data_IF_961614720888
#
_entry.id   IF_961614720888
#
_cell.length_a   1.000
_cell.length_b   1.000
_cell.length_c   1.000
_cell.angle_alpha   90.00
_cell.angle_beta   90.00
_cell.angle_gamma   90.00
#
_symmetry.space_group_name_H-M   'P 1'
#
loop_
_entity.id
_entity.type
_entity.pdbx_description
1 polymer ?
#
# COMPACT_ATOMS: atom_id res chain seq x y z
N UNK A 1 17.57 23.13 -9.09
CA UNK A 1 19.25 22.56 -9.05
C UNK A 1 19.48 21.96 -7.92
N UNK A 2 19.62 20.82 -8.05
CA UNK A 2 20.85 19.72 -7.19
C UNK A 2 19.80 18.25 -6.74
N UNK A 3 20.10 17.86 -7.61
CA UNK A 3 19.77 16.48 -7.49
C UNK A 3 20.74 15.55 -6.61
N UNK A 4 20.36 14.61 -5.81
CA UNK A 4 21.34 13.55 -5.05
C UNK A 4 19.72 12.63 -4.16
N UNK A 5 19.09 11.80 -4.73
CA UNK A 5 19.70 10.33 -4.76
C UNK A 5 19.84 9.56 -3.19
N UNK A 6 18.75 8.25 -2.96
CA UNK A 6 18.88 7.86 -1.42
C UNK A 6 19.84 6.34 -2.39
N UNK A 7 20.42 6.05 -0.81
CA UNK A 7 21.72 5.10 -1.15
C UNK A 7 21.73 3.79 -0.37
N UNK A 8 21.55 2.47 -1.02
CA UNK A 8 21.80 1.21 0.07
C UNK A 8 22.99 0.53 -0.39
N UNK A 9 24.04 0.55 -0.12
CA UNK A 9 24.62 -0.16 1.44
C UNK A 9 25.16 -1.86 0.41
N UNK A 10 26.00 -2.09 0.19
CA UNK A 10 26.32 -3.44 -0.18
C UNK A 10 28.44 -3.49 0.65
N UNK A 11 28.55 -2.90 1.38
CA UNK A 11 29.56 -3.48 2.25
C UNK A 11 31.38 -2.36 1.43
N UNK A 12 32.16 -2.20 2.31
CA UNK A 12 32.12 -1.34 3.45
C UNK A 12 32.14 -0.01 2.91
N UNK A 13 32.33 0.21 1.56
CA UNK A 13 32.67 1.89 1.30
C UNK A 13 32.43 1.47 -0.86
N UNK A 14 31.67 0.58 -1.17
CA UNK A 14 32.00 0.58 -3.06
C UNK A 14 30.15 0.31 -3.06
N UNK A 15 29.51 0.99 -4.63
CA UNK A 15 28.19 1.17 -4.14
C UNK A 15 28.01 0.59 -6.11
N UNK A 16 27.02 -0.61 -6.33
CA UNK A 16 26.72 -0.82 -7.91
C UNK A 16 25.15 -0.42 -7.83
N UNK A 17 24.37 -0.04 -8.91
CA UNK A 17 22.76 0.41 -9.19
C UNK A 17 22.50 -0.65 -10.00
N UNK A 18 21.41 -1.79 -9.80
CA UNK A 18 21.27 -2.97 -11.13
C UNK A 18 20.32 -2.18 -12.13
N UNK A 19 19.63 -1.36 -11.57
CA UNK A 19 18.18 -0.65 -12.34
C UNK A 19 18.94 0.53 -13.33
N UNK A 20 18.23 0.86 -14.68
CA UNK A 20 19.03 1.79 -15.53
C UNK A 20 17.42 2.82 -14.86
N UNK A 21 18.14 4.21 -14.56
CA UNK A 21 17.35 5.24 -14.21
C UNK A 21 16.18 5.44 -14.72
N UNK A 22 15.00 5.49 -13.71
CA UNK A 22 13.77 5.95 -13.95
C UNK A 22 13.40 7.21 -14.15
N UNK A 23 13.39 7.93 -15.61
CA UNK A 23 12.79 8.96 -15.74
C UNK A 23 11.35 8.99 -15.10
N UNK A 24 10.72 9.85 -14.81
CA UNK A 24 9.58 10.69 -14.93
C UNK A 24 8.86 10.67 -13.84
N UNK A 25 8.88 11.03 -12.31
CA UNK A 25 7.31 11.13 -11.75
C UNK A 25 6.67 12.67 -12.06
N UNK A 26 5.41 12.19 -12.91
CA UNK A 26 4.82 13.11 -13.13
C UNK A 26 3.81 14.41 -12.04
N UNK A 27 4.81 15.50 -12.07
CA UNK A 27 3.74 16.20 -11.17
C UNK A 27 3.13 16.93 -11.75
N UNK A 28 1.67 16.19 -12.17
CA UNK A 28 0.57 17.23 -12.47
C UNK A 28 0.54 18.21 -11.69
N UNK A 29 0.60 19.57 -12.17
CA UNK A 29 0.90 21.15 -11.82
C UNK A 29 -0.35 21.88 -12.71
N UNK A 30 -1.78 21.83 -12.72
CA UNK A 30 -2.28 22.75 -13.40
C UNK A 30 -1.90 24.34 -13.55
N UNK A 31 -1.39 24.69 -14.55
CA UNK A 31 -0.99 26.25 -14.88
C UNK A 31 -1.40 26.29 -16.63
N UNK A 32 -2.31 27.54 -16.74
CA UNK A 32 -2.48 27.69 -18.35
C UNK A 32 -0.98 28.06 -18.52
N UNK A 33 -0.64 28.23 -19.69
CA UNK A 33 -0.39 29.16 -21.15
C UNK A 33 0.62 28.55 -22.04
N UNK A 34 0.42 29.16 -23.07
CA UNK A 34 0.19 28.52 -24.80
C UNK A 34 1.27 28.86 -24.99
N UNK A 35 2.55 27.93 -25.83
CA UNK A 35 3.03 28.55 -26.64
C UNK A 35 3.70 27.24 -27.42
N UNK A 36 3.31 27.30 -28.49
CA UNK A 36 3.66 26.17 -30.11
C UNK A 36 5.09 26.06 -30.20
N UNK A 37 5.90 25.17 -30.73
CA UNK A 37 6.42 24.56 -32.05
C UNK A 37 6.79 23.28 -31.85
N UNK A 38 6.75 22.58 -33.34
CA UNK A 38 7.11 20.82 -33.01
C UNK A 38 8.75 20.63 -33.08
N UNK A 39 9.27 19.59 -32.91
CA UNK A 39 9.12 18.45 -33.82
C UNK A 39 9.77 17.26 -33.24
N UNK A 40 9.16 15.86 -33.42
CA UNK A 40 9.54 14.44 -33.55
C UNK A 40 9.31 13.61 -32.22
N UNK A 41 9.31 12.52 -32.21
CA UNK A 41 9.14 11.44 -31.99
C UNK A 41 10.39 10.80 -30.91
N UNK A 42 8.97 10.10 -29.53
CA UNK A 42 9.25 8.62 -29.24
C UNK A 42 8.24 8.79 -28.46
N UNK A 43 7.84 7.57 -27.98
CA UNK A 43 7.00 6.91 -27.19
C UNK A 43 5.64 6.96 -27.19
N UNK A 44 4.95 5.87 -28.40
CA UNK A 44 3.55 5.20 -27.38
C UNK A 44 3.08 5.28 -25.74
N UNK A 45 2.34 5.77 -25.55
CA UNK A 45 2.52 6.36 -24.30
C UNK A 45 0.60 5.12 -24.13
N UNK A 46 0.82 3.61 -24.11
CA UNK A 46 0.04 3.28 -23.83
C UNK A 46 -1.34 4.05 -23.25
N UNK A 47 -2.44 3.29 -24.59
CA UNK A 47 -3.74 4.19 -23.67
C UNK A 47 -3.51 3.98 -21.58
N UNK A 48 -4.65 5.25 -21.19
CA UNK A 48 -4.14 4.94 -19.52
C UNK A 48 -4.52 4.00 -18.94
N UNK A 49 -4.34 2.70 -18.47
CA UNK A 49 -4.71 1.81 -18.07
C UNK A 49 -6.17 1.37 -17.67
N UNK A 50 -6.97 0.96 -17.93
CA UNK A 50 -8.63 1.20 -18.17
C UNK A 50 -9.02 1.28 -15.83
N UNK A 51 -9.63 2.72 -15.95
CA UNK A 51 -10.12 2.86 -14.50
C UNK A 51 -10.75 1.61 -13.48
N UNK A 52 -9.15 1.52 -13.09
CA UNK A 52 -9.53 -0.43 -12.20
C UNK A 52 -10.68 0.19 -11.85
N UNK A 53 -11.40 -0.48 -11.00
CA UNK A 53 -12.62 -0.54 -10.26
C UNK A 53 -11.81 -1.05 -8.64
N UNK A 54 -11.85 0.13 -7.86
CA UNK A 54 -12.14 -0.14 -6.45
C UNK A 54 -13.18 -0.81 -6.05
N UNK A 55 -13.13 -1.70 -4.80
CA UNK A 55 -13.89 -2.27 -3.70
C UNK A 55 -13.38 -1.82 -2.29
N UNK A 56 -14.11 -1.19 -1.55
CA UNK A 56 -13.71 -1.17 0.42
C UNK A 56 -14.28 -2.32 0.44
N UNK A 57 -12.82 -2.61 1.47
CA UNK A 57 -12.84 -4.07 2.24
C UNK A 57 -12.63 -3.45 3.36
N UNK A 58 -13.44 -4.25 4.63
CA UNK A 58 -13.66 -4.43 5.97
C UNK A 58 -12.25 -5.57 6.54
N UNK A 59 -11.60 -5.41 7.34
CA UNK A 59 -10.64 -6.69 8.22
C UNK A 59 -11.98 -7.01 9.36
N UNK A 60 -12.24 -8.77 8.63
CA UNK A 60 -13.03 -8.81 9.69
C UNK A 60 -12.81 -9.80 10.91
N UNK A 61 -11.31 -10.65 10.89
CA UNK A 61 -10.93 -11.60 11.68
C UNK A 61 -9.24 -11.78 11.05
N UNK A 62 -8.81 -12.39 12.37
CA UNK A 62 -7.93 -13.12 12.00
C UNK A 62 -8.19 -14.20 12.49
N UNK A 63 -7.63 -15.68 11.94
CA UNK A 63 -7.73 -17.04 12.10
C UNK A 63 -7.06 -17.73 12.53
N UNK A 64 -6.74 -18.31 13.63
CA UNK A 64 -5.49 -19.46 14.01
C UNK A 64 -6.32 -20.84 13.63
N UNK A 65 -5.55 -21.21 12.63
CA UNK A 65 -5.85 -22.72 12.56
C UNK A 65 -4.85 -23.61 12.88
N UNK A 66 -5.04 -24.12 13.89
CA UNK A 66 -4.04 -25.06 14.56
C UNK A 66 -4.43 -26.53 13.75
N UNK A 67 -3.16 -27.08 13.65
CA UNK A 67 -1.86 -27.19 13.63
C UNK A 67 -1.13 -26.42 12.73
N UNK A 68 -2.27 -25.97 11.63
CA UNK A 68 -1.07 -25.11 10.70
C UNK A 68 -0.48 -23.87 11.08
N UNK A 69 1.05 -24.07 10.28
CA UNK A 69 1.65 -23.13 11.15
C UNK A 69 1.80 -20.93 10.92
N UNK A 70 0.41 -20.98 9.77
CA UNK A 70 0.54 -19.56 9.23
C UNK A 70 -1.09 -19.44 9.53
N UNK A 71 -1.20 -18.58 10.55
CA UNK A 71 -2.98 -17.64 10.71
C UNK A 71 -3.20 -17.27 8.87
N UNK A 72 -4.65 -17.12 8.95
CA UNK A 72 -5.15 -16.18 7.93
C UNK A 72 -5.90 -15.08 8.38
N UNK A 73 -5.59 -13.85 7.49
CA UNK A 73 -6.53 -12.50 7.87
C UNK A 73 -8.12 -12.51 6.85
N UNK A 74 -8.79 -12.58 7.25
CA UNK A 74 -10.25 -12.65 6.46
C UNK A 74 -10.27 -11.03 6.34
N UNK A 75 -10.97 -10.85 4.81
CA UNK A 75 -10.97 -9.42 4.65
C UNK A 75 -12.59 -9.52 3.97
N UNK A 76 -13.37 -8.83 3.79
CA UNK A 76 -14.98 -8.94 3.29
C UNK A 76 -15.04 -7.42 2.47
N UNK A 77 -15.60 -7.59 1.47
CA UNK A 77 -16.17 -6.35 0.77
C UNK A 77 -17.61 -5.45 1.65
N UNK A 78 -17.14 -4.17 1.93
CA UNK A 78 -18.47 -3.34 2.77
C UNK A 78 -19.67 -3.37 2.26
N UNK A 79 -19.73 -3.21 1.08
CA UNK A 79 -20.87 -3.50 0.27
C UNK A 79 -21.35 -5.01 -0.38
N UNK A 80 -22.73 -4.79 -0.67
CA UNK A 80 -23.36 -5.98 -0.97
C UNK A 80 -22.86 -6.28 -2.93
N UNK A 81 -21.72 -7.55 -3.33
CA UNK A 81 -22.32 -8.93 -2.71
C UNK A 81 -21.49 -9.59 -1.22
N UNK A 82 -20.54 -8.85 -0.62
CA UNK A 82 -20.60 -8.52 0.40
C UNK A 82 -18.91 -10.40 0.40
N UNK A 83 -18.26 -10.36 -0.45
CA UNK A 83 -17.24 -11.17 -1.18
C UNK A 83 -15.89 -11.27 -0.06
N UNK A 84 -15.84 -12.82 0.24
CA UNK A 84 -14.65 -12.28 1.36
C UNK A 84 -13.18 -12.69 0.76
N UNK A 85 -12.72 -11.92 0.84
CA UNK A 85 -11.07 -12.05 0.56
C UNK A 85 -9.78 -12.67 2.01
N UNK A 86 -9.72 -13.62 1.86
CA UNK A 86 -8.37 -14.81 2.71
C UNK A 86 -7.00 -14.79 2.44
N UNK A 87 -6.27 -13.75 3.18
CA UNK A 87 -4.60 -13.67 3.25
C UNK A 87 -3.86 -14.33 4.35
N UNK A 88 -3.06 -15.89 3.70
CA UNK A 88 -2.15 -15.84 4.98
C UNK A 88 -0.88 -15.16 4.88
N UNK A 89 -0.48 -14.95 6.04
CA UNK A 89 0.45 -14.20 6.94
C UNK A 89 1.11 -15.15 7.75
N UNK A 90 2.64 -14.26 8.26
CA UNK A 90 3.18 -15.14 9.37
C UNK A 90 2.64 -14.49 10.38
N UNK A 91 2.99 -15.29 11.50
CA UNK A 91 2.57 -15.40 12.69
C UNK A 91 2.23 -14.01 13.37
N UNK A 92 3.80 -13.73 13.35
CA UNK A 92 4.30 -12.25 13.95
C UNK A 92 3.27 -10.74 13.29
N UNK A 93 3.07 -10.95 12.00
CA UNK A 93 1.64 -10.28 11.32
C UNK A 93 0.50 -10.53 11.52
N UNK A 94 -0.14 -11.33 11.79
CA UNK A 94 -1.24 -11.73 12.37
C UNK A 94 -1.86 -11.43 13.82
N UNK A 95 -0.30 -11.50 14.37
CA UNK A 95 -0.53 -11.29 16.27
C UNK A 95 -0.51 -9.46 16.25
N UNK A 96 0.22 -9.34 15.15
CA UNK A 96 0.22 -7.29 15.13
C UNK A 96 -1.29 -6.68 14.62
N UNK A 97 -1.80 -7.70 13.80
CA UNK A 97 -2.89 -6.96 12.84
C UNK A 97 -3.98 -7.27 14.00
N UNK A 98 -3.66 -8.54 14.63
CA UNK A 98 -5.10 -8.71 15.72
C UNK A 98 -5.23 -8.00 16.82
N UNK A 99 -3.90 -7.46 17.16
CA UNK A 99 -3.97 -6.24 18.29
C UNK A 99 -4.21 -5.14 17.93
N UNK A 100 -4.34 -4.88 16.65
CA UNK A 100 -4.40 -3.37 16.01
C UNK A 100 -6.06 -3.53 15.87
N UNK A 101 -6.69 -4.41 15.33
CA UNK A 101 -8.17 -4.65 15.76
C UNK A 101 -8.68 -4.24 16.79
N UNK A 102 -7.98 -5.20 17.91
CA UNK A 102 -8.86 -5.43 19.69
C UNK A 102 -8.38 -3.85 19.61
N UNK A 103 -7.88 -2.88 19.31
CA UNK A 103 -7.27 -1.68 19.69
C UNK A 103 -5.97 -1.73 21.12
N UNK A 104 -5.31 -2.48 21.32
CA UNK A 104 -4.77 -2.66 22.09
C UNK A 104 -3.67 -1.97 22.27
N UNK A 105 -3.52 -1.40 23.32
CA UNK A 105 -1.95 -0.16 23.13
C UNK A 105 -1.19 -1.09 24.20
N UNK A 106 0.28 -1.28 23.35
CA UNK A 106 1.45 -1.91 23.98
C UNK A 106 2.18 -0.88 24.55
N UNK A 107 2.50 -1.50 26.19
CA UNK A 107 3.50 -0.41 27.10
C UNK A 107 4.89 0.08 26.24
N UNK A 108 5.27 -0.42 25.47
CA UNK A 108 6.10 -0.34 24.37
C UNK A 108 5.80 -0.35 23.07
N UNK A 109 5.90 0.76 21.95
CA UNK A 109 5.62 0.46 20.63
C UNK A 109 5.90 -0.04 19.71
N UNK A 110 5.32 -1.12 19.12
CA UNK A 110 5.99 -1.96 17.99
C UNK A 110 6.36 -0.77 16.78
N UNK A 111 7.00 -1.78 16.25
CA UNK A 111 7.14 -1.10 14.92
C UNK A 111 6.46 -0.29 14.07
N UNK A 112 5.02 -0.88 13.82
CA UNK A 112 3.83 -0.42 13.59
C UNK A 112 3.22 0.64 14.04
N UNK A 113 3.18 0.61 15.31
CA UNK A 113 2.71 1.59 16.73
C UNK A 113 3.64 2.94 16.07
N UNK A 114 4.96 2.84 16.27
CA UNK A 114 6.05 3.77 15.91
C UNK A 114 6.29 4.20 14.82
N UNK A 115 5.49 3.69 13.51
CA UNK A 115 5.96 4.51 12.05
C UNK A 115 4.54 4.94 12.09
N UNK A 116 3.16 4.40 12.77
CA UNK A 116 1.73 5.17 12.63
C UNK A 116 2.16 6.86 13.55
N UNK A 117 2.75 6.79 14.06
CA UNK A 117 3.63 7.67 15.36
C UNK A 117 4.03 8.94 14.49
N UNK A 118 5.32 8.36 13.71
CA UNK A 118 5.65 9.31 13.43
C UNK A 118 5.28 9.56 12.09
N UNK A 119 4.64 8.91 11.12
CA UNK A 119 3.14 9.83 9.52
C UNK A 119 2.53 10.94 10.70
N UNK A 120 2.03 10.57 11.31
CA UNK A 120 1.25 11.30 12.07
C UNK A 120 2.13 12.50 13.11
N UNK A 121 3.51 12.84 13.68
CA UNK A 121 4.20 13.56 13.75
C UNK A 121 4.65 14.53 13.00
N UNK A 122 5.19 13.65 11.49
CA UNK A 122 5.59 14.04 10.16
C UNK A 122 4.20 15.44 9.75
N UNK A 123 2.87 14.72 10.41
CA UNK A 123 1.74 15.36 9.31
C UNK A 123 1.44 14.87 8.45
N UNK A 124 1.36 13.80 7.87
CA UNK A 124 1.49 12.35 7.14
C UNK A 124 0.22 11.80 7.61
N UNK A 125 -0.79 12.01 6.78
CA UNK A 125 -2.33 11.04 6.58
C UNK A 125 -1.90 10.10 5.62
N UNK A 126 -2.78 8.26 6.61
CA UNK A 126 -2.94 7.75 5.27
C UNK A 126 -4.62 7.64 4.97
N UNK A 127 -4.60 8.00 3.74
CA UNK A 127 -5.52 8.07 2.85
C UNK A 127 -6.53 7.12 2.53
N UNK A 128 -5.70 5.65 2.14
CA UNK A 128 -6.33 4.34 1.89
C UNK A 128 -5.30 3.73 1.40
N UNK A 129 -5.09 1.93 1.98
CA UNK A 129 -4.37 0.99 1.34
C UNK A 129 -4.80 0.50 0.42
N UNK A 130 -4.66 0.35 -1.15
CA UNK A 130 -4.89 -0.34 -2.02
C UNK A 130 -4.34 -1.74 -2.48
N UNK A 131 -4.74 -2.67 -2.68
CA UNK A 131 -4.94 -3.66 -2.87
C UNK A 131 -4.64 -3.81 -4.27
N UNK A 132 -3.02 -3.82 -5.02
CA UNK A 132 -3.01 -3.92 -6.53
C UNK A 132 -2.88 -5.00 -7.33
N UNK A 133 -2.20 -5.79 -6.99
CA UNK A 133 -1.87 -7.22 -7.29
C UNK A 133 -1.98 -8.01 -6.24
N UNK A 134 -1.93 -9.46 -7.12
CA UNK A 134 -1.45 -10.83 -6.75
C UNK A 134 -0.73 -11.27 -7.61
N UNK A 135 0.39 -12.02 -7.13
CA UNK A 135 1.42 -12.87 -8.01
C UNK A 135 1.93 -13.81 -6.96
N UNK A 136 2.25 -14.97 -7.21
CA UNK A 136 2.69 -16.07 -7.07
C UNK A 136 2.63 -16.19 -5.52
N UNK A 137 0.84 -16.24 -5.11
CA UNK A 137 0.58 -16.78 -3.69
C UNK A 137 0.82 -14.66 -3.02
N UNK A 138 1.58 -14.00 -3.39
CA UNK A 138 1.66 -12.79 -2.51
C UNK A 138 0.66 -11.87 -2.93
N UNK A 139 0.17 -11.46 -1.80
CA UNK A 139 -0.45 -9.68 -2.47
C UNK A 139 0.16 -8.64 -1.83
N UNK A 140 0.77 -7.63 -3.19
CA UNK A 140 1.04 -6.24 -3.34
C UNK A 140 -0.16 -5.10 -3.04
N UNK A 141 0.63 -4.55 -2.29
CA UNK A 141 -0.35 -3.03 -2.15
C UNK A 141 0.37 -1.89 -2.08
N UNK A 142 -0.44 -0.57 -2.55
CA UNK A 142 -0.11 0.61 -1.95
C UNK A 142 -0.54 1.00 -0.81
N UNK A 143 0.34 1.90 -0.09
CA UNK A 143 -0.27 2.74 0.61
C UNK A 143 -0.48 4.69 0.11
N UNK A 144 -1.54 4.96 0.54
CA UNK A 144 -1.64 6.32 -0.38
C UNK A 144 -1.73 7.22 0.66
N UNK A 145 -0.99 7.91 0.64
CA UNK A 145 -0.41 9.15 2.01
C UNK A 145 -0.78 10.59 1.79
N UNK A 146 -1.37 11.49 2.10
CA UNK A 146 -1.55 12.94 2.03
C UNK A 146 -0.65 13.80 2.75
N UNK A 147 0.24 14.36 2.68
CA UNK A 147 1.28 15.79 3.02
C UNK A 147 0.62 16.99 2.36
N UNK A 148 1.61 18.10 3.22
CA UNK A 148 1.54 18.82 2.67
C UNK A 148 2.08 19.39 1.58
N UNK A 149 2.51 18.63 1.35
CA UNK A 149 3.64 18.41 -0.27
C UNK A 149 2.71 17.65 -1.35
N UNK A 150 1.67 17.37 -1.22
CA UNK A 150 0.64 16.29 -1.79
C UNK A 150 0.56 15.12 -1.62
N UNK A 151 -0.11 14.65 -2.23
CA UNK A 151 -0.32 12.99 -2.42
C UNK A 151 1.03 11.90 -2.98
N UNK A 152 1.39 10.84 -2.00
CA UNK A 152 2.49 10.17 -2.50
C UNK A 152 1.95 8.74 -2.15
N UNK A 153 1.88 7.23 -3.19
CA UNK A 153 1.84 6.36 -3.23
C UNK A 153 2.91 5.44 -2.94
N UNK A 154 3.04 4.79 -1.82
CA UNK A 154 4.15 3.95 -1.51
C UNK A 154 3.71 2.39 -2.14
N UNK A 155 4.57 1.76 -2.19
CA UNK A 155 4.61 0.28 -2.47
C UNK A 155 4.64 -0.21 -1.39
N UNK A 156 3.75 -1.47 -0.76
CA UNK A 156 3.88 -1.93 0.71
C UNK A 156 3.63 -3.37 0.45
N UNK A 157 4.14 -3.89 1.81
CA UNK A 157 3.15 -5.31 1.65
C UNK A 157 1.68 -5.27 2.29
N UNK A 158 1.22 -6.20 1.90
CA UNK A 158 -0.55 -5.67 2.27
C UNK A 158 -0.63 -5.64 3.75
N UNK A 159 0.34 -6.89 4.65
CA UNK A 159 -0.24 -6.55 6.09
C UNK A 159 0.79 -5.44 6.56
N UNK A 160 1.88 -4.73 6.50
CA UNK A 160 2.15 -3.39 6.59
C UNK A 160 1.20 -2.42 6.66
N UNK A 161 0.47 -2.52 5.62
CA UNK A 161 -0.67 -1.43 4.78
C UNK A 161 -1.93 -1.79 5.80
N UNK A 162 -2.63 -2.93 6.38
CA UNK A 162 -3.34 -3.22 7.00
C UNK A 162 -3.14 -2.50 8.71
N UNK A 163 -2.04 -3.12 8.82
CA UNK A 163 -1.61 -2.70 9.95
C UNK A 163 -1.68 -1.37 10.81
N UNK A 164 -0.98 -0.39 9.45
CA UNK A 164 -1.16 1.03 9.24
C UNK A 164 -2.65 1.84 9.66
N UNK A 165 -3.19 1.08 8.85
CA UNK A 165 -4.59 1.73 8.59
C UNK A 165 -5.75 1.65 9.66
N UNK A 166 -5.91 0.22 10.35
CA UNK A 166 -6.32 -0.26 11.49
C UNK A 166 -5.82 0.55 12.86
N UNK A 167 -4.53 1.15 12.97
CA UNK A 167 -3.77 2.09 14.02
C UNK A 167 -4.20 3.67 13.91
N UNK A 168 -5.00 3.85 12.77
CA UNK A 168 -5.39 5.44 12.54
C UNK A 168 -6.61 5.86 13.85
N UNK A 169 -6.34 7.21 13.84
CA UNK A 169 -7.37 7.68 15.07
C UNK A 169 -8.75 7.10 13.98
N UNK A 170 -8.87 7.50 13.14
CA UNK A 170 -10.12 6.94 11.85
C UNK A 170 -9.61 5.57 11.42
N UNK A 171 -9.83 4.53 11.34
CA UNK A 171 -9.07 3.37 10.64
C UNK A 171 -9.37 3.97 8.79
N UNK A 172 -8.30 3.75 8.31
CA UNK A 172 -8.14 4.31 7.05
C UNK A 172 -8.28 2.75 5.79
N UNK A 173 -9.42 3.59 5.33
CA UNK A 173 -10.03 2.93 4.24
C UNK A 173 -9.50 1.39 3.47
N UNK A 174 -9.39 0.36 3.75
CA UNK A 174 -9.08 -0.66 2.60
C UNK A 174 -9.33 -0.71 1.23
N UNK A 175 -8.78 -0.56 0.26
CA UNK A 175 -9.27 -0.89 -1.33
C UNK A 175 -8.55 -1.80 -1.75
N UNK A 176 -9.67 -2.93 -2.30
CA UNK A 176 -8.80 -3.93 -3.34
C UNK A 176 -9.12 -4.05 -5.08
N UNK A 177 -8.52 -3.99 -5.77
CA UNK A 177 -9.00 -4.23 -7.33
C UNK A 177 -10.21 -5.12 -7.18
N UNK A 178 -10.81 -4.35 -7.90
CA UNK A 178 -12.05 -5.23 -8.37
C UNK A 178 -11.54 -7.16 -9.24
N UNK A 179 -10.34 -6.40 -10.04
CA UNK A 179 -9.52 -7.79 -10.92
C UNK A 179 -9.44 -9.10 -9.91
N UNK A 180 -9.02 -8.60 -8.61
CA UNK A 180 -7.97 -9.48 -7.83
C UNK A 180 -9.42 -9.91 -7.06
N UNK A 181 -10.34 -9.57 -6.67
CA UNK A 181 -10.96 -9.79 -5.89
C UNK A 181 -12.18 -10.47 -6.65
N UNK A 182 -12.84 -10.19 -8.50
CA UNK A 182 -12.75 -11.54 -9.10
C UNK A 182 -12.63 -12.82 -8.89
N UNK A 183 -10.84 -12.60 -9.60
CA UNK A 183 -9.87 -13.78 -9.06
C UNK A 183 -9.99 -14.68 -7.66
N UNK A 184 -10.15 -14.23 -6.76
CA UNK A 184 -9.77 -14.73 -5.55
C UNK A 184 -10.34 -14.69 -4.51
N UNK A 185 -11.51 -14.34 -4.57
CA UNK A 185 -12.99 -14.45 -3.82
C UNK A 185 -12.91 -15.65 -3.18
N UNK A 186 -13.51 -15.67 -1.88
CA UNK A 186 -13.75 -16.99 -1.43
C UNK A 186 -15.23 -16.45 -0.72
N UNK A 187 -16.17 -17.11 -1.20
CA UNK A 187 -17.87 -17.03 -0.57
C UNK A 187 -18.60 -15.48 -1.53
#
# INVERSE_FOLDING_TARGET
>A
MGELRLWCFLGPWEWYSPFPAAEGIRLCVMTDEIADTETSDIASTEPPEALESYRVMNVVSVTYNLPEPYPGINLQEAEEPYRGLAVTVALSDAQSIAMALEGQVNPRPSTHELFASALKGLTVDIIAVRITKHELGVFYAELDLMSSRGQVLIPCRLTDGIALALRQVVPAPLLCAESILQEHYQF
#
